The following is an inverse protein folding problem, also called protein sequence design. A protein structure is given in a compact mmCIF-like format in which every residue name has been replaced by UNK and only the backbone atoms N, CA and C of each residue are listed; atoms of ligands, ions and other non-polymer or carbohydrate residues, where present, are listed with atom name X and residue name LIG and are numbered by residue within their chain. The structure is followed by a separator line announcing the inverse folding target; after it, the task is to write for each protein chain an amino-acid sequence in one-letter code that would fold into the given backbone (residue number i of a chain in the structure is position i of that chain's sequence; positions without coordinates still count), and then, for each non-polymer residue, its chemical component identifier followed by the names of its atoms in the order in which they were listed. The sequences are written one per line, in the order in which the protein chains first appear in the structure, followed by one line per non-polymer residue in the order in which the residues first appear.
data_IF_809004226987
#
_entry.id   IF_809004226987
#
_cell.length_a   1.000
_cell.length_b   1.000
_cell.length_c   1.000
_cell.angle_alpha   90.00
_cell.angle_beta   90.00
_cell.angle_gamma   90.00
#
_symmetry.space_group_name_H-M   'P 1'
#
loop_
_entity.id
_entity.type
_entity.pdbx_description
1 polymer ?
#
# COMPACT_ATOMS: atom_id res chain seq x y z
N UNK A 1 -9.32 9.22 -7.84
CA UNK A 1 -8.17 9.60 -7.18
C UNK A 1 -8.35 10.97 -6.69
N UNK A 2 -9.15 12.27 -6.94
CA UNK A 2 -8.56 13.64 -6.02
C UNK A 2 -9.37 12.96 -4.71
N UNK A 3 -10.73 12.59 -4.80
CA UNK A 3 -11.45 12.73 -3.55
C UNK A 3 -10.51 11.72 -2.47
N UNK A 4 -10.14 10.46 -3.21
CA UNK A 4 -9.39 9.44 -1.93
C UNK A 4 -8.14 10.09 -1.03
N UNK A 5 -7.37 11.38 -1.94
CA UNK A 5 -6.29 11.86 -1.95
C UNK A 5 -6.60 12.71 -0.51
N UNK A 6 -7.69 13.74 -0.51
CA UNK A 6 -8.22 15.04 0.49
C UNK A 6 -8.94 13.91 1.38
N UNK A 7 -9.75 12.32 1.48
CA UNK A 7 -10.30 11.87 2.61
C UNK A 7 -8.73 11.54 3.29
N UNK A 8 -7.50 10.60 2.38
CA UNK A 8 -6.29 10.75 3.28
C UNK A 8 -5.71 11.94 3.49
N UNK A 9 -5.85 12.80 3.48
CA UNK A 9 -5.08 14.49 3.72
C UNK A 9 -5.54 14.73 5.36
N UNK A 10 -6.75 14.56 5.08
CA UNK A 10 -7.91 15.09 6.14
C UNK A 10 -8.00 14.20 7.25
N UNK A 11 -7.89 12.35 6.86
CA UNK A 11 -7.55 11.73 8.36
C UNK A 11 -5.97 11.77 8.51
N UNK A 12 -5.05 11.94 7.77
CA UNK A 12 -3.38 12.29 8.20
C UNK A 12 -3.67 13.83 8.97
N UNK A 13 -3.99 14.56 8.55
CA UNK A 13 -3.84 15.59 9.35
C UNK A 13 -4.29 15.66 10.69
N UNK A 14 -5.27 15.12 11.02
CA UNK A 14 -6.26 14.71 12.37
C UNK A 14 -5.05 13.58 13.07
N UNK A 15 -4.55 12.55 12.62
CA UNK A 15 -3.86 11.54 12.81
C UNK A 15 -2.23 12.30 13.57
N UNK A 16 -1.57 13.48 12.64
CA UNK A 16 -0.64 14.13 13.16
C UNK A 16 -1.15 14.74 14.18
N UNK A 17 -2.17 15.88 14.52
CA UNK A 17 -2.53 16.56 15.72
C UNK A 17 -2.29 15.47 17.11
N UNK A 18 -3.65 14.07 16.44
CA UNK A 18 -3.14 13.34 17.94
C UNK A 18 -1.93 12.15 18.18
N UNK A 19 -0.67 12.62 17.29
CA UNK A 19 0.62 11.91 17.14
C UNK A 19 -0.06 10.54 16.95
N UNK A 20 -0.93 10.20 16.45
CA UNK A 20 -1.39 8.27 16.02
C UNK A 20 -0.96 8.05 14.66
N UNK A 21 -0.50 8.91 13.97
CA UNK A 21 -0.16 8.49 12.91
C UNK A 21 0.24 7.24 12.38
N UNK A 22 0.91 5.91 13.29
CA UNK A 22 1.35 4.71 13.00
C UNK A 22 0.00 4.15 13.33
N UNK A 23 -0.45 4.46 14.71
CA UNK A 23 -1.63 3.54 15.24
C UNK A 23 -2.91 3.73 14.15
N UNK A 24 -3.17 4.94 13.88
CA UNK A 24 -4.08 5.16 12.49
C UNK A 24 -4.11 4.09 11.33
N UNK A 25 -2.76 4.35 10.79
CA UNK A 25 -2.01 3.64 9.58
C UNK A 25 -2.24 2.00 10.10
N UNK A 26 -2.38 1.54 11.28
CA UNK A 26 -2.53 -0.03 11.47
C UNK A 26 -4.23 -0.32 11.97
N UNK A 27 -4.66 0.11 12.51
CA UNK A 27 -5.61 0.30 12.20
C UNK A 27 -6.92 0.29 11.32
N UNK A 28 -6.41 1.14 9.92
CA UNK A 28 -6.83 1.41 8.64
C UNK A 28 -6.56 0.06 7.88
N UNK A 29 -5.38 -0.58 7.89
CA UNK A 29 -5.14 -1.89 7.50
C UNK A 29 -5.81 -2.92 7.89
N UNK A 30 -6.28 -2.92 8.95
CA UNK A 30 -6.87 -3.99 9.55
C UNK A 30 -8.51 -3.95 9.62
N UNK A 31 -8.90 -2.71 9.25
CA UNK A 31 -10.83 -2.57 9.00
C UNK A 31 -10.50 -2.60 7.56
N UNK A 32 -9.45 -2.23 6.63
CA UNK A 32 -9.46 -2.95 5.27
C UNK A 32 -9.35 -4.89 5.37
N UNK A 33 -8.37 -5.06 5.89
CA UNK A 33 -8.45 -6.58 6.09
C UNK A 33 -9.53 -6.86 6.74
N UNK A 34 -9.99 -6.91 7.56
CA UNK A 34 -11.73 -7.10 7.91
C UNK A 34 -12.99 -6.80 6.76
N UNK A 35 -12.88 -6.20 6.01
CA UNK A 35 -14.00 -6.01 5.15
C UNK A 35 -13.50 -6.61 3.75
N UNK A 36 -12.54 -6.89 2.96
CA UNK A 36 -11.89 -7.87 2.05
C UNK A 36 -12.29 -9.23 2.66
N UNK A 37 -12.41 -9.82 3.94
CA UNK A 37 -12.52 -10.93 4.73
C UNK A 37 -14.33 -11.37 4.34
N UNK A 38 -15.01 -10.03 4.41
CA UNK A 38 -16.26 -9.75 4.96
C UNK A 38 -17.19 -8.91 3.52
N UNK A 39 -17.33 -9.11 2.55
CA UNK A 39 -17.50 -8.91 1.32
C UNK A 39 -18.66 -8.05 1.34
N UNK A 40 -19.76 -9.17 1.79
CA UNK A 40 -21.18 -8.95 2.42
C UNK A 40 -21.45 -7.48 3.12
N UNK A 41 -20.29 -7.04 3.81
CA UNK A 41 -20.44 -6.19 4.78
C UNK A 41 -20.61 -4.73 4.22
N UNK A 42 -19.52 -4.60 3.43
CA UNK A 42 -19.61 -3.25 2.06
C UNK A 42 -21.20 -3.09 1.41
N UNK A 43 -21.49 -4.36 1.05
CA UNK A 43 -22.75 -4.47 0.16
C UNK A 43 -23.86 -4.12 1.29
N UNK A 44 -23.74 -4.36 2.66
CA UNK A 44 -24.73 -4.17 4.03
C UNK A 44 -24.54 -2.75 3.70
N UNK A 45 -23.48 -1.78 4.11
CA UNK A 45 -23.61 -0.57 4.41
C UNK A 45 -24.27 -0.06 3.10
N UNK A 46 -23.73 -0.27 2.33
CA UNK A 46 -24.17 0.78 0.63
C UNK A 46 -26.08 0.75 0.46
N UNK A 47 -26.32 -0.82 0.95
CA UNK A 47 -27.82 -0.92 1.05
C UNK A 47 -28.95 0.11 1.16
N UNK A 48 -29.55 0.57 0.45
CA UNK A 48 -30.54 1.62 0.75
C UNK A 48 -32.05 0.84 2.03
N UNK A 49 -31.85 -0.17 2.22
CA UNK A 49 -32.89 -0.72 2.97
C UNK A 49 -32.39 -0.90 4.64
N UNK A 50 -30.95 -0.34 4.69
CA UNK A 50 -30.65 0.28 6.32
C UNK A 50 -30.75 1.78 6.43
N UNK A 51 -31.65 2.51 7.51
CA UNK A 51 -31.54 3.51 8.08
C UNK A 51 -30.24 3.77 8.07
N UNK A 52 -30.14 5.03 8.35
CA UNK A 52 -28.91 6.00 8.93
C UNK A 52 -28.31 5.36 9.82
N UNK A 53 -29.14 5.34 11.15
CA UNK A 53 -28.81 4.74 12.52
C UNK A 53 -28.39 3.55 12.19
N UNK A 54 -28.98 2.90 11.67
CA UNK A 54 -28.65 1.46 11.61
C UNK A 54 -27.37 0.91 11.29
N UNK A 55 -26.95 1.75 10.10
CA UNK A 55 -25.69 1.68 9.43
C UNK A 55 -24.56 2.17 10.47
N UNK A 56 -24.60 3.22 11.08
CA UNK A 56 -23.81 3.73 11.72
C UNK A 56 -23.44 2.77 13.27
N UNK A 57 -24.64 2.29 13.79
CA UNK A 57 -24.70 1.61 14.56
C UNK A 57 -23.41 0.31 14.46
N UNK A 58 -24.19 -0.59 13.16
CA UNK A 58 -23.20 -1.38 12.65
C UNK A 58 -21.61 -0.97 12.60
N UNK A 59 -21.44 0.07 12.09
CA UNK A 59 -19.87 -0.02 12.40
C UNK A 59 -19.45 -0.03 13.56
N UNK A 60 -20.07 1.22 14.54
CA UNK A 60 -19.21 1.02 15.73
C UNK A 60 -19.23 -0.32 16.06
N UNK A 61 -20.48 -1.22 16.27
CA UNK A 61 -20.17 -2.09 16.67
C UNK A 61 -19.00 -3.09 16.37
N UNK A 62 -18.84 -3.04 15.00
CA UNK A 62 -18.00 -3.93 13.91
C UNK A 62 -16.51 -3.48 14.46
N UNK A 63 -16.10 -2.06 15.03
CA UNK A 63 -15.19 -1.51 14.90
C UNK A 63 -14.60 -0.69 16.25
N UNK A 64 -15.39 -1.26 17.26
CA UNK A 64 -15.23 -0.99 19.02
C UNK A 64 -13.52 -0.76 19.07
N UNK A 65 -12.85 -1.91 18.62
CA UNK A 65 -11.63 -1.72 19.25
C UNK A 65 -10.22 -0.84 18.08
N UNK A 66 -11.10 -0.17 17.25
CA UNK A 66 -10.43 0.73 16.38
C UNK A 66 -10.47 2.26 17.14
N UNK A 67 -9.90 3.02 16.58
CA UNK A 67 -9.52 4.46 16.96
C UNK A 67 -10.62 5.36 16.64
N UNK A 68 -11.15 6.37 18.02
CA UNK A 68 -12.51 6.65 17.57
C UNK A 68 -12.43 7.66 16.31
N UNK A 69 -11.51 8.20 15.99
CA UNK A 69 -11.32 9.27 14.90
C UNK A 69 -10.97 8.50 13.59
N UNK A 70 -10.84 7.35 13.66
CA UNK A 70 -10.93 6.62 12.39
C UNK A 70 -12.49 5.65 12.41
N UNK A 71 -13.15 5.91 13.16
CA UNK A 71 -14.89 5.30 13.46
C UNK A 71 -15.61 5.89 12.16
N UNK A 72 -15.22 7.18 13.27
CA UNK A 72 -15.75 8.65 12.82
C UNK A 72 -15.75 8.83 11.29
N UNK A 73 -14.37 8.89 11.00
CA UNK A 73 -14.23 8.67 9.19
C UNK A 73 -14.60 7.82 8.65
N UNK A 74 -14.83 6.68 8.87
CA UNK A 74 -15.51 5.38 8.36
C UNK A 74 -17.06 6.24 8.69
N UNK A 75 -18.09 6.00 8.91
CA UNK A 75 -18.46 6.82 8.79
C UNK A 75 -19.53 8.16 8.35
N UNK A 76 -18.38 8.64 8.00
CA UNK A 76 -18.32 10.02 7.30
C UNK A 76 -18.49 9.32 5.89
N UNK A 77 -17.52 8.38 5.53
CA UNK A 77 -17.49 7.78 4.42
C UNK A 77 -18.67 6.90 4.35
N UNK A 78 -19.42 6.43 4.67
CA UNK A 78 -20.69 5.83 4.92
C UNK A 78 -21.96 6.67 4.65
N UNK A 79 -21.98 7.62 5.20
CA UNK A 79 -23.07 8.93 5.26
C UNK A 79 -22.65 9.32 3.46
N UNK A 80 -21.77 9.31 3.07
CA UNK A 80 -21.18 10.48 1.44
C UNK A 80 -21.44 8.61 0.75
N UNK A 81 -21.95 7.31 1.12
CA UNK A 81 -21.93 6.77 0.45
C UNK A 81 -20.28 6.13 -0.86
N UNK A 82 -19.46 6.59 -0.05
CA UNK A 82 -18.03 6.43 -0.43
C UNK A 82 -16.95 5.35 0.30
N UNK A 83 -17.99 4.42 0.77
CA UNK A 83 -17.38 3.70 1.55
C UNK A 83 -15.98 2.65 0.47
N UNK A 84 -16.29 2.22 -0.39
CA UNK A 84 -15.48 1.57 -1.61
C UNK A 84 -14.38 2.20 -1.68
N UNK A 85 -14.22 3.44 -1.40
CA UNK A 85 -12.62 4.51 -1.69
C UNK A 85 -11.78 4.15 -0.18
N UNK A 86 -11.95 3.33 0.79
CA UNK A 86 -11.31 3.18 1.77
C UNK A 86 -9.77 2.43 1.30
N UNK A 87 -10.18 1.44 0.22
CA UNK A 87 -8.52 1.17 0.00
C UNK A 87 -7.81 1.85 -0.94
N UNK A 88 -8.39 2.41 -1.58
CA UNK A 88 -7.64 3.69 -2.16
C UNK A 88 -6.79 5.06 -1.31
N UNK A 89 -7.89 5.18 -0.19
CA UNK A 89 -7.48 6.35 0.73
C UNK A 89 -6.44 5.23 1.61
N UNK A 90 -6.23 4.23 1.73
CA UNK A 90 -5.41 3.37 2.76
C UNK A 90 -4.06 4.02 2.00
N UNK A 91 -3.34 3.83 0.83
CA UNK A 91 -2.86 3.55 -0.42
C UNK A 91 -1.90 5.20 0.06
N UNK A 92 -3.16 5.86 -0.41
CA UNK A 92 -2.80 7.66 -0.33
C UNK A 92 -2.41 8.28 1.25
N UNK A 93 -3.27 7.19 2.28
CA UNK A 93 -2.48 7.38 3.53
C UNK A 93 -1.03 7.23 4.25
N UNK A 94 -0.68 5.41 3.36
CA UNK A 94 0.26 5.21 3.14
C UNK A 94 1.69 6.13 2.25
N UNK A 95 1.25 6.70 1.54
CA UNK A 95 2.08 7.19 0.79
C UNK A 95 2.83 8.99 1.36
N UNK A 96 1.61 9.10 2.19
CA UNK A 96 1.73 10.40 3.12
C UNK A 96 2.59 9.95 4.19
N UNK A 97 2.22 9.16 4.54
CA UNK A 97 3.20 8.08 6.16
C UNK A 97 4.46 8.21 5.30
N UNK A 98 4.60 7.44 4.69
CA UNK A 98 6.31 7.00 3.83
C UNK A 98 7.15 7.96 3.79
N UNK A 99 6.27 9.29 2.97
CA UNK A 99 6.73 10.80 2.81
C UNK A 99 7.64 11.28 4.31
N UNK A 100 6.14 11.59 5.21
CA UNK A 100 6.53 12.23 6.52
C UNK A 100 7.58 11.54 7.25
N UNK A 101 7.34 10.16 7.44
CA UNK A 101 8.63 9.81 7.98
C UNK A 101 10.06 9.51 7.25
N UNK A 102 10.38 9.42 5.83
CA UNK A 102 11.05 9.19 4.97
C UNK A 102 11.50 7.76 5.15
N UNK A 103 10.59 7.11 4.95
CA UNK A 103 10.04 5.80 4.46
C UNK A 103 9.98 5.34 2.95
N UNK A 104 10.98 4.25 2.69
CA UNK A 104 11.14 4.31 0.64
C UNK A 104 10.84 2.52 0.75
N UNK A 105 9.11 1.99 0.50
CA UNK A 105 9.42 1.09 0.52
C UNK A 105 10.02 0.39 -1.27
N UNK A 106 10.66 -0.60 -1.23
CA UNK A 106 10.89 -1.48 -2.29
C UNK A 106 10.69 -2.58 -2.41
N UNK A 107 9.72 -2.81 -3.80
CA UNK A 107 9.85 -4.33 -3.79
C UNK A 107 10.31 -5.28 -4.53
N UNK A 108 11.42 -5.88 -4.02
CA UNK A 108 12.56 -6.57 -4.56
C UNK A 108 12.21 -7.95 -5.28
N UNK A 109 11.79 -7.91 -6.56
CA UNK A 109 11.47 -9.12 -7.65
C UNK A 109 12.67 -10.04 -7.57
N UNK A 110 12.78 -11.19 -7.48
CA UNK A 110 13.66 -12.10 -7.61
C UNK A 110 13.11 -13.49 -8.41
N UNK A 111 13.87 -14.49 -9.00
CA UNK A 111 13.61 -15.62 -9.53
C UNK A 111 13.58 -16.23 -8.43
N UNK A 112 14.31 -16.47 -7.26
CA UNK A 112 14.29 -17.36 -6.16
C UNK A 112 14.05 -16.47 -4.94
N UNK A 113 13.41 -17.55 -3.30
CA UNK A 113 13.77 -16.68 -2.15
C UNK A 113 14.90 -15.54 -1.85
N UNK A 114 14.55 -14.99 -1.73
CA UNK A 114 16.46 -13.79 -0.85
C UNK A 114 16.19 -14.07 0.26
N UNK A 115 17.45 -14.77 1.00
CA UNK A 115 17.73 -14.68 1.95
C UNK A 115 17.65 -13.90 2.96
N UNK A 116 17.45 -13.55 4.39
CA UNK A 116 17.82 -12.34 5.33
C UNK A 116 18.72 -11.47 4.92
N UNK A 117 20.46 -12.13 4.46
CA UNK A 117 21.39 -11.54 4.52
C UNK A 117 21.25 -10.78 3.25
N UNK A 118 20.75 -11.70 2.13
CA UNK A 118 20.77 -10.62 0.80
C UNK A 118 19.95 -9.85 1.06
N UNK A 119 18.55 -9.98 1.63
CA UNK A 119 17.39 -8.73 1.76
C UNK A 119 18.68 -7.53 3.23
N UNK A 120 19.02 -7.72 3.82
CA UNK A 120 19.91 -7.21 5.07
C UNK A 120 20.78 -6.15 4.18
N UNK A 121 21.25 -6.81 3.16
CA UNK A 121 22.96 -5.82 2.06
C UNK A 121 22.05 -5.23 1.01
N UNK A 122 20.84 -5.58 0.70
CA UNK A 122 20.58 -4.56 -0.48
C UNK A 122 19.62 -3.64 0.57
N UNK A 123 19.06 -3.57 1.67
CA UNK A 123 18.80 -2.85 2.43
C UNK A 123 19.40 -1.53 2.92
N UNK A 124 20.47 -1.83 3.17
CA UNK A 124 21.88 -1.30 3.70
C UNK A 124 22.42 0.03 2.43
N UNK A 125 23.03 -1.40 1.19
CA UNK A 125 22.81 -0.29 0.24
C UNK A 125 21.70 1.09 -0.16
N UNK A 126 20.56 0.59 -0.09
CA UNK A 126 19.43 1.17 -0.90
C UNK A 126 19.29 2.80 0.49
N UNK A 127 19.51 2.43 1.54
CA UNK A 127 19.34 3.46 2.81
C UNK A 127 20.57 4.42 2.74
N UNK A 128 21.59 3.71 2.45
CA UNK A 128 22.93 5.12 1.84
C UNK A 128 23.13 5.62 0.79
N UNK A 129 21.72 5.07 -0.07
CA UNK A 129 21.74 5.98 -1.55
C UNK A 129 20.53 6.84 -1.60
N UNK A 130 19.74 6.61 -0.66
CA UNK A 130 18.32 7.55 -0.75
C UNK A 130 18.52 8.07 0.34
N UNK A 131 19.27 7.93 1.32
CA UNK A 131 19.05 8.54 3.23
C UNK A 131 17.67 8.44 3.17
N UNK A 132 17.05 7.48 3.33
CA UNK A 132 15.65 7.10 3.24
C UNK A 132 15.64 5.90 4.58
N UNK A 133 14.80 5.37 5.69
CA UNK A 133 14.09 4.15 5.83
C UNK A 133 13.76 3.18 5.03
N UNK A 134 14.41 1.80 4.71
CA UNK A 134 14.25 1.16 3.53
C UNK A 134 12.97 -0.28 3.89
N UNK A 135 12.03 -0.38 3.53
CA UNK A 135 11.25 -1.39 3.75
C UNK A 135 10.99 -1.82 2.19
N UNK A 136 11.82 -3.29 2.21
CA UNK A 136 12.08 -4.58 1.62
C UNK A 136 10.88 -5.61 1.68
N UNK A 137 10.39 -5.82 0.55
CA UNK A 137 9.13 -6.99 0.10
C UNK A 137 9.88 -7.66 -1.07
N UNK A 138 10.01 -8.85 -0.51
CA UNK A 138 10.17 -10.00 -1.68
C UNK A 138 9.34 -10.69 -2.71
N UNK A 139 9.03 -10.74 -4.14
CA UNK A 139 8.23 -11.13 -4.81
C UNK A 139 9.17 -11.88 -5.44
N UNK A 140 8.89 -13.60 -5.69
CA UNK A 140 9.36 -14.49 -6.29
C UNK A 140 8.97 -14.58 -8.03
N UNK A 141 9.22 -14.33 -8.86
CA UNK A 141 8.84 -14.31 -10.15
C UNK A 141 10.04 -15.06 -11.33
N UNK A 142 9.89 -16.62 -11.31
CA UNK A 142 10.97 -17.40 -11.56
C UNK A 142 11.01 -17.45 -13.23
N UNK A 143 10.42 -16.23 -13.33
CA UNK A 143 10.55 -15.82 -14.99
C UNK A 143 11.49 -14.84 -15.63
N UNK A 144 12.05 -14.17 -14.47
CA UNK A 144 13.14 -13.35 -14.57
C UNK A 144 14.66 -14.01 -14.75
N UNK A 145 14.80 -15.96 -14.64
CA UNK A 145 15.45 -16.33 -15.23
C UNK A 145 16.57 -16.03 -13.84
N UNK A 146 17.00 -15.00 -13.42
CA UNK A 146 17.67 -15.04 -12.53
C UNK A 146 18.37 -12.89 -12.51
N UNK A 147 19.27 -12.47 -11.68
CA UNK A 147 19.31 -10.87 -11.24
C UNK A 147 18.11 -10.32 -10.54
N UNK A 148 17.89 -9.18 -10.22
CA UNK A 148 16.90 -8.59 -9.15
C UNK A 148 16.06 -7.25 -9.97
N UNK A 149 15.06 -7.22 -9.83
CA UNK A 149 14.49 -6.15 -10.32
C UNK A 149 13.82 -5.39 -8.98
N UNK A 150 13.83 -4.10 -9.29
CA UNK A 150 13.60 -2.57 -7.80
C UNK A 150 12.70 -2.35 -8.51
N UNK A 151 10.95 -1.97 -7.93
CA UNK A 151 10.03 -1.47 -8.20
C UNK A 151 9.94 -0.29 -6.36
N UNK A 152 10.25 1.02 -6.89
CA UNK A 152 10.02 1.97 -5.83
C UNK A 152 9.17 2.95 -6.60
N UNK A 153 8.69 4.17 -5.47
CA UNK A 153 7.48 5.30 -5.92
C UNK A 153 7.53 5.30 -7.76
N UNK A 154 7.11 4.40 -8.05
CA UNK A 154 6.31 4.31 -10.00
C UNK A 154 7.68 4.22 -10.49
N UNK A 155 9.23 3.83 -9.77
CA UNK A 155 10.09 3.72 -10.79
C UNK A 155 10.46 1.92 -11.09
N UNK A 156 11.00 1.77 -12.03
CA UNK A 156 11.11 -0.08 -12.21
C UNK A 156 13.04 0.22 -12.74
N UNK A 157 13.91 -0.26 -11.58
CA UNK A 157 15.18 -0.62 -11.86
C UNK A 157 15.31 -2.61 -12.24
N UNK A 158 15.57 -2.76 -13.82
CA UNK A 158 15.77 -3.91 -14.17
C UNK A 158 16.85 -4.10 -14.37
N UNK A 159 17.20 -5.42 -13.40
CA UNK A 159 19.25 -5.73 -13.55
C UNK A 159 18.87 -7.50 -13.88
N UNK A 160 17.72 -8.19 -14.27
CA UNK A 160 17.30 -9.50 -14.70
C UNK A 160 18.00 -9.76 -15.67
N UNK A 161 18.30 -10.58 -16.27
CA UNK A 161 18.92 -11.54 -16.68
C UNK A 161 18.57 -11.25 -17.89
N UNK A 162 17.01 -11.83 -17.68
CA UNK A 162 16.40 -11.96 -18.66
C UNK A 162 16.51 -11.00 -19.92
N UNK A 163 16.15 -9.47 -19.23
CA UNK A 163 16.16 -8.25 -19.78
C UNK A 163 17.66 -7.71 -20.20
N UNK A 164 18.69 -8.18 -19.81
CA UNK A 164 20.54 -8.32 -20.14
C UNK A 164 20.64 -9.17 -21.92
N UNK A 165 19.43 -10.57 -21.56
CA UNK A 165 19.75 -11.69 -22.81
C UNK A 165 18.94 -10.72 -23.57
N UNK A 166 17.53 -10.17 -23.27
CA UNK A 166 16.50 -9.29 -24.79
C UNK A 166 17.61 -7.97 -25.20
N UNK A 167 18.47 -7.43 -24.29
CA UNK A 167 19.21 -6.42 -25.41
C UNK A 167 20.46 -7.16 -26.31
N UNK A 168 21.03 -8.16 -25.47
CA UNK A 168 22.19 -8.84 -26.27
C UNK A 168 21.19 -9.40 -27.57
N UNK A 169 20.25 -10.14 -27.63
CA UNK A 169 19.17 -10.51 -28.79
C UNK A 169 19.44 -9.04 -29.82
N UNK A 170 18.75 -8.32 -29.24
CA UNK A 170 18.07 -6.75 -29.86
C UNK A 170 19.36 -6.55 -30.81
N UNK A 171 20.51 -6.31 -29.77
CA UNK A 171 22.12 -5.93 -30.72
C UNK A 171 22.51 -6.76 -31.66
N UNK A 172 22.29 -8.29 -31.80
CA UNK A 172 22.48 -8.73 -32.52
C UNK A 172 21.80 -9.18 -34.08
N UNK A 173 20.83 -8.93 -34.13
CA UNK A 173 19.86 -8.69 -34.80
C UNK A 173 19.76 -7.27 -35.70
N UNK A 174 19.93 -6.58 -34.81
CA UNK A 174 20.86 -5.13 -35.58
C UNK A 174 21.91 -4.47 -36.55
N UNK A 175 22.23 -6.50 -36.09
CA UNK A 175 23.99 -6.32 -36.56
C UNK A 175 24.07 -7.47 -37.99
N UNK A 176 23.21 -8.09 -37.88
CA UNK A 176 22.73 -8.99 -39.25
C UNK A 176 22.27 -8.56 -39.84
N UNK A 177 22.13 -7.34 -39.96
CA UNK A 177 21.26 -6.44 -41.46
C UNK A 177 22.46 -5.38 -42.48
#
# INVERSE_FOLDING_TARGET
MIAELEYAKALFMLAEEENSCETTLLDLRAVIAAIKENRSYLELLDTPALSKEEKLSLIDEAFSSVAVSLVNFIKILCEKRSTRLLPNVLKEYEALYDEKFGILRVEAVSARPMSEEQMAALREKLEKEKQKTVVITNTVEPEILGGLKLRFSGVQLDGSLRTRLDKIEASLKNVIV
#
